data_IF_112691932079
#
_entry.id   IF_112691932079
#
_cell.length_a   1.000
_cell.length_b   1.000
_cell.length_c   1.000
_cell.angle_alpha   90.00
_cell.angle_beta   90.00
_cell.angle_gamma   90.00
#
_symmetry.space_group_name_H-M   'P 1'
#
loop_
_entity.id
_entity.type
_entity.pdbx_description
1 polymer ?
#
# COMPACT_ATOMS: atom_id res chain seq x y z
N UNK A 1 74.01 20.26 -24.28
CA UNK A 1 73.79 19.12 -24.96
C UNK A 1 73.06 17.99 -24.60
N UNK A 2 72.28 17.59 -25.40
CA UNK A 2 71.61 16.55 -25.47
C UNK A 2 69.91 16.82 -25.28
N UNK A 3 68.84 17.24 -25.63
CA UNK A 3 68.03 15.59 -26.32
C UNK A 3 67.18 14.94 -25.19
N UNK A 4 66.01 15.00 -24.74
CA UNK A 4 64.83 15.14 -25.36
C UNK A 4 64.28 14.03 -25.86
N UNK A 5 63.02 13.49 -24.86
CA UNK A 5 62.14 13.12 -25.23
C UNK A 5 60.45 13.33 -25.07
N UNK A 6 60.30 13.20 -26.35
CA UNK A 6 58.33 13.33 -26.08
C UNK A 6 58.12 12.12 -27.28
N UNK A 7 57.41 11.38 -26.88
CA UNK A 7 56.21 10.55 -28.04
C UNK A 7 55.54 9.68 -26.81
N UNK A 8 54.18 9.78 -26.73
CA UNK A 8 53.01 9.46 -27.87
C UNK A 8 53.19 8.32 -28.34
N UNK A 9 51.90 7.22 -28.05
CA UNK A 9 51.47 6.08 -27.99
C UNK A 9 51.39 5.32 -29.34
N UNK A 10 50.91 4.52 -29.78
CA UNK A 10 49.75 4.36 -30.52
C UNK A 10 48.19 3.21 -30.95
N UNK A 11 47.33 3.88 -31.76
CA UNK A 11 46.23 2.85 -31.91
C UNK A 11 46.96 1.67 -32.92
N UNK A 12 45.78 1.02 -33.33
CA UNK A 12 45.61 0.20 -34.15
C UNK A 12 46.21 -1.65 -34.63
N UNK A 13 45.07 -2.39 -34.45
CA UNK A 13 45.16 -2.91 -35.78
C UNK A 13 45.30 -4.27 -35.92
N UNK A 14 44.58 -5.69 -35.78
CA UNK A 14 44.43 -6.74 -36.72
C UNK A 14 43.95 -8.09 -36.36
N UNK A 15 42.72 -8.69 -36.62
CA UNK A 15 41.86 -8.77 -37.81
C UNK A 15 41.41 -9.80 -37.83
N UNK A 16 39.90 -9.48 -38.17
CA UNK A 16 38.67 -10.57 -38.34
C UNK A 16 38.89 -11.86 -38.29
N UNK A 17 37.43 -12.56 -37.77
CA UNK A 17 36.20 -12.02 -39.42
C UNK A 17 34.94 -13.20 -38.37
N UNK A 18 33.87 -13.18 -38.96
CA UNK A 18 32.55 -13.95 -38.61
C UNK A 18 31.59 -13.27 -38.01
N UNK A 19 30.82 -12.38 -39.46
CA UNK A 19 29.60 -11.89 -39.51
C UNK A 19 28.09 -12.48 -39.04
N UNK A 20 27.03 -12.96 -39.19
CA UNK A 20 26.30 -12.67 -39.55
C UNK A 20 25.02 -12.60 -38.46
N UNK A 21 24.52 -11.35 -39.26
CA UNK A 21 22.85 -11.14 -39.00
C UNK A 21 22.10 -10.46 -38.17
N UNK A 22 21.90 -9.29 -37.74
CA UNK A 22 21.92 -8.08 -38.43
C UNK A 22 20.42 -7.80 -39.50
N UNK A 23 19.31 -7.31 -38.88
CA UNK A 23 18.33 -6.82 -39.02
C UNK A 23 17.87 -5.48 -38.37
N UNK A 24 17.63 -4.45 -39.14
CA UNK A 24 17.70 -2.94 -38.43
C UNK A 24 16.03 -3.02 -38.81
N UNK A 25 15.48 -2.02 -38.07
CA UNK A 25 15.14 -0.55 -38.54
C UNK A 25 14.41 -0.01 -37.41
N UNK A 26 14.99 1.48 -37.08
CA UNK A 26 14.21 2.65 -36.60
C UNK A 26 13.29 3.30 -36.89
N UNK A 27 12.47 3.83 -35.94
CA UNK A 27 11.36 4.84 -35.96
C UNK A 27 10.67 5.69 -35.36
N UNK A 28 11.18 6.85 -35.66
CA UNK A 28 10.60 7.87 -34.91
C UNK A 28 9.39 8.06 -35.56
N UNK A 29 8.69 8.97 -33.83
CA UNK A 29 8.10 9.98 -34.46
C UNK A 29 5.98 10.02 -34.37
N UNK A 30 5.43 10.72 -33.10
CA UNK A 30 4.60 11.35 -32.99
C UNK A 30 3.09 10.64 -33.50
N UNK A 31 2.17 10.42 -32.67
CA UNK A 31 1.09 10.28 -33.33
C UNK A 31 0.12 10.41 -31.89
N UNK A 32 -0.72 11.57 -31.99
CA UNK A 32 -1.70 11.72 -31.41
C UNK A 32 -2.99 11.08 -31.76
N UNK A 33 -3.58 11.11 -30.27
CA UNK A 33 -4.95 10.01 -30.83
C UNK A 33 -5.63 10.17 -29.03
N UNK A 34 -5.99 11.64 -29.10
CA UNK A 34 -7.79 11.61 -29.39
C UNK A 34 -8.61 10.39 -29.26
N UNK A 35 -9.73 10.71 -28.09
CA UNK A 35 -9.76 9.53 -27.72
C UNK A 35 -11.56 10.31 -26.71
N UNK A 36 -12.35 10.24 -27.26
CA UNK A 36 -13.33 11.17 -26.13
C UNK A 36 -14.19 10.43 -24.97
N UNK A 37 -13.82 11.75 -24.68
CA UNK A 37 -14.96 11.58 -23.02
C UNK A 37 -16.09 11.64 -23.99
N UNK A 38 -16.93 10.94 -23.49
CA UNK A 38 -18.74 10.46 -23.81
C UNK A 38 -19.09 10.06 -22.23
N UNK A 39 -19.68 10.73 -22.16
CA UNK A 39 -20.84 10.94 -20.74
C UNK A 39 -21.99 9.51 -21.04
N UNK A 40 -22.29 9.05 -19.31
CA UNK A 40 -23.45 8.46 -19.07
C UNK A 40 -24.22 8.46 -17.84
N UNK A 41 -24.45 10.16 -17.45
CA UNK A 41 -25.98 10.19 -16.58
C UNK A 41 -27.11 9.64 -16.98
N UNK A 42 -27.13 8.01 -16.33
CA UNK A 42 -29.10 7.91 -15.76
C UNK A 42 -29.12 7.51 -15.48
N UNK A 43 -30.54 8.33 -14.78
CA UNK A 43 -31.10 8.25 -13.52
C UNK A 43 -31.48 6.85 -13.00
N UNK A 44 -31.83 6.93 -11.76
CA UNK A 44 -32.84 5.61 -10.57
C UNK A 44 -34.04 5.54 -11.86
N UNK A 45 -34.02 4.06 -10.75
CA UNK A 45 -35.14 3.28 -11.04
C UNK A 45 -35.03 2.12 -10.52
N UNK A 46 -35.73 1.76 -9.04
CA UNK A 46 -36.09 0.54 -8.86
C UNK A 46 -36.21 -0.95 -9.79
N UNK A 47 -35.92 -2.22 -8.95
CA UNK A 47 -36.07 -3.43 -9.55
C UNK A 47 -34.96 -4.36 -8.39
N UNK A 48 -35.42 -5.34 -7.56
CA UNK A 48 -34.24 -6.04 -6.73
C UNK A 48 -34.03 -7.03 -7.46
N UNK A 49 -33.43 -8.50 -7.26
CA UNK A 49 -33.13 -9.35 -7.39
C UNK A 49 -31.69 -9.65 -8.50
N UNK A 50 -30.32 -9.82 -7.63
CA UNK A 50 -29.51 -10.70 -8.13
C UNK A 50 -28.73 -10.85 -7.12
N UNK A 51 -28.31 -11.77 -5.57
CA UNK A 51 -27.40 -11.85 -5.51
C UNK A 51 -26.58 -12.92 -5.86
N UNK A 52 -25.39 -12.96 -6.31
CA UNK A 52 -25.13 -14.45 -6.60
C UNK A 52 -23.68 -13.94 -6.91
N UNK A 53 -22.35 -14.76 -6.58
CA UNK A 53 -20.87 -14.77 -6.49
C UNK A 53 -19.86 -13.98 -7.02
N UNK A 54 -19.98 -12.90 -5.88
CA UNK A 54 -18.79 -12.26 -5.85
C UNK A 54 -17.52 -13.56 -5.32
N UNK A 55 -17.07 -14.11 -6.83
CA UNK A 55 -15.77 -14.97 -6.81
C UNK A 55 -14.68 -14.06 -6.45
N UNK A 56 -13.42 -15.06 -6.21
CA UNK A 56 -11.88 -14.30 -6.03
C UNK A 56 -11.91 -13.70 -7.02
N UNK A 57 -12.08 -12.45 -7.24
CA UNK A 57 -11.26 -11.60 -8.66
C UNK A 57 -9.90 -11.75 -8.04
N UNK A 58 -9.39 -12.06 -8.07
CA UNK A 58 -7.58 -12.95 -8.27
C UNK A 58 -7.56 -11.84 -9.68
N UNK A 59 -6.88 -10.27 -9.21
CA UNK A 59 -6.69 -9.30 -10.55
C UNK A 59 -5.55 -10.19 -10.84
N UNK A 60 -5.68 -10.58 -12.20
CA UNK A 60 -4.81 -10.60 -13.40
C UNK A 60 -4.17 -9.84 -13.93
N UNK A 61 -2.88 -9.28 -13.51
CA UNK A 61 -2.46 -8.33 -14.18
C UNK A 61 -2.73 -7.99 -15.32
N UNK A 62 -2.49 -6.51 -15.47
CA UNK A 62 -2.44 -6.03 -17.01
C UNK A 62 -1.26 -6.46 -17.32
N UNK A 63 -1.00 -6.86 -18.78
CA UNK A 63 -0.03 -7.27 -19.28
C UNK A 63 1.23 -6.01 -19.35
N UNK A 64 2.13 -6.23 -18.42
CA UNK A 64 3.03 -5.28 -18.61
C UNK A 64 3.25 -4.48 -16.99
N UNK A 65 2.21 -5.05 -16.35
CA UNK A 65 3.15 -4.20 -14.67
C UNK A 65 4.17 -4.98 -13.98
N UNK A 66 4.95 -4.57 -13.34
CA UNK A 66 6.50 -5.05 -12.36
C UNK A 66 5.45 -6.19 -11.39
N UNK A 67 5.87 -6.90 -11.14
CA UNK A 67 5.49 -7.50 -9.65
C UNK A 67 5.09 -6.96 -8.56
N UNK A 68 4.22 -7.19 -8.29
CA UNK A 68 3.03 -6.60 -6.96
C UNK A 68 4.00 -7.54 -5.85
N UNK A 69 3.64 -6.59 -4.75
CA UNK A 69 4.32 -7.07 -3.44
C UNK A 69 3.18 -6.79 -2.57
N UNK A 70 3.13 -7.84 -1.88
CA UNK A 70 2.42 -7.44 -0.44
C UNK A 70 3.14 -6.62 0.57
N UNK A 71 2.40 -5.90 1.27
CA UNK A 71 3.16 -4.80 1.99
C UNK A 71 2.15 -4.70 3.34
N UNK A 72 0.94 -5.48 3.68
CA UNK A 72 0.21 -5.62 5.05
C UNK A 72 -0.94 -6.37 4.17
N UNK A 73 -1.59 -7.05 5.17
CA UNK A 73 -2.86 -7.96 5.01
C UNK A 73 -3.31 -8.09 6.61
N UNK A 74 -4.55 -8.44 6.25
CA UNK A 74 -5.15 -8.78 7.22
C UNK A 74 -4.81 -10.33 7.83
N UNK A 75 -4.94 -11.25 8.94
CA UNK A 75 -5.44 -12.67 9.21
C UNK A 75 -6.97 -12.80 8.92
N UNK A 76 -7.41 -14.14 9.17
CA UNK A 76 -8.45 -15.00 9.10
C UNK A 76 -9.21 -14.15 9.38
N UNK A 77 -10.77 -14.03 8.40
CA UNK A 77 -12.14 -13.28 8.91
C UNK A 77 -12.66 -13.58 7.35
N UNK A 78 -13.79 -13.02 7.70
CA UNK A 78 -14.80 -13.49 6.28
C UNK A 78 -15.43 -11.86 6.19
N UNK A 79 -15.30 -11.20 5.19
CA UNK A 79 -16.29 -10.27 4.62
C UNK A 79 -17.54 -9.99 5.83
N UNK A 80 -17.58 -8.91 6.45
CA UNK A 80 -18.87 -8.44 6.96
C UNK A 80 -19.51 -7.84 5.79
N UNK A 81 -21.15 -7.42 5.87
CA UNK A 81 -21.59 -6.81 5.03
C UNK A 81 -21.12 -5.30 5.05
N UNK A 82 -20.58 -4.80 3.84
CA UNK A 82 -20.43 -3.42 3.94
C UNK A 82 -21.58 -2.69 3.88
N UNK A 83 -20.80 -0.98 4.81
CA UNK A 83 -22.06 -0.13 4.96
C UNK A 83 -22.38 0.59 3.56
N UNK A 84 -23.21 1.30 3.31
CA UNK A 84 -23.66 2.56 2.68
C UNK A 84 -22.84 3.47 2.33
N UNK A 85 -22.27 4.15 1.30
CA UNK A 85 -21.15 5.09 1.32
C UNK A 85 -21.74 6.16 2.17
N UNK A 86 -23.62 6.42 1.88
CA UNK A 86 -23.88 7.33 2.86
C UNK A 86 -24.04 7.44 4.15
N UNK A 87 -23.02 6.38 4.62
CA UNK A 87 -22.56 6.37 5.93
C UNK A 87 -21.39 7.29 6.72
N UNK A 88 -20.63 7.43 5.40
CA UNK A 88 -19.33 8.55 5.36
C UNK A 88 -19.87 10.20 5.74
N UNK A 89 -18.97 10.31 6.95
CA UNK A 89 -19.19 12.06 6.79
C UNK A 89 -18.37 12.86 5.93
N UNK A 90 -18.80 13.91 5.49
CA UNK A 90 -17.78 14.97 4.71
C UNK A 90 -16.62 14.16 4.60
N UNK A 91 -15.95 14.37 5.85
CA UNK A 91 -14.15 14.29 5.69
C UNK A 91 -13.77 13.38 5.17
N UNK A 92 -14.80 11.83 5.59
CA UNK A 92 -14.56 10.63 5.13
C UNK A 92 -15.09 10.75 3.93
N UNK A 93 -15.69 10.60 3.08
CA UNK A 93 -16.06 10.94 1.59
C UNK A 93 -15.45 11.59 1.00
N UNK A 94 -14.55 12.63 1.19
CA UNK A 94 -13.53 13.31 0.44
C UNK A 94 -12.38 12.48 0.56
N UNK A 95 -11.83 12.13 1.42
CA UNK A 95 -10.62 10.95 1.55
C UNK A 95 -11.18 9.90 0.27
N UNK A 96 -12.65 9.25 0.64
CA UNK A 96 -12.76 8.21 -0.07
C UNK A 96 -13.08 8.16 -1.59
N UNK A 97 -13.60 9.41 -1.98
CA UNK A 97 -13.34 9.89 -3.22
C UNK A 97 -12.21 10.44 -4.19
N UNK A 98 -11.05 10.69 -3.49
CA UNK A 98 -9.57 10.47 -3.68
C UNK A 98 -8.94 9.25 -3.83
N UNK A 99 -9.26 8.01 -3.66
CA UNK A 99 -9.03 6.79 -3.25
C UNK A 99 -10.06 5.52 -4.04
N UNK A 100 -10.53 6.27 -5.21
CA UNK A 100 -11.89 5.75 -5.60
C UNK A 100 -11.18 4.07 -5.93
N UNK A 101 -11.17 3.85 -6.38
CA UNK A 101 -10.61 2.35 -6.86
C UNK A 101 -9.45 1.46 -5.90
N UNK A 102 -9.02 0.26 -5.83
CA UNK A 102 -8.26 -0.76 -5.17
C UNK A 102 -6.62 -0.27 -5.81
N UNK A 103 -5.82 -0.36 -5.00
CA UNK A 103 -4.18 0.12 -5.28
C UNK A 103 -3.96 1.44 -5.50
N UNK A 104 -5.48 2.63 -5.38
CA UNK A 104 -5.05 3.84 -5.53
C UNK A 104 -4.37 4.52 -4.27
N UNK A 105 -3.45 5.56 -4.78
CA UNK A 105 -2.62 6.11 -3.43
C UNK A 105 -2.83 7.77 -3.58
N UNK A 106 -2.66 8.15 -2.58
CA UNK A 106 -3.37 9.63 -2.20
C UNK A 106 -1.94 10.14 -0.95
N UNK A 107 -1.60 11.84 -1.02
CA UNK A 107 -1.04 12.35 -0.09
C UNK A 107 -2.03 13.57 0.24
N UNK A 108 -1.86 13.46 1.52
CA UNK A 108 -2.83 14.17 2.17
C UNK A 108 -1.95 15.21 3.58
N UNK A 109 -2.93 16.03 4.36
CA UNK A 109 -2.62 16.73 5.01
C UNK A 109 -2.93 15.51 6.37
N UNK A 110 -1.98 15.55 7.70
CA UNK A 110 -1.63 14.41 8.69
C UNK A 110 -3.38 14.76 9.30
N UNK A 111 -4.04 16.41 9.26
CA UNK A 111 -4.87 16.71 10.38
C UNK A 111 -6.40 16.46 9.20
N UNK A 112 -5.99 16.31 8.01
CA UNK A 112 -7.72 15.95 7.05
C UNK A 112 -7.68 14.54 7.19
N UNK A 113 -7.32 13.35 7.67
CA UNK A 113 -7.45 11.89 7.82
C UNK A 113 -6.37 11.50 9.02
N UNK A 114 -7.66 10.44 9.55
CA UNK A 114 -6.88 9.82 10.48
C UNK A 114 -7.09 8.05 9.78
N UNK A 115 -6.37 7.25 10.99
CA UNK A 115 -7.04 5.59 11.05
C UNK A 115 -8.52 5.30 11.29
N UNK A 116 -9.16 6.44 12.04
CA UNK A 116 -10.44 5.78 12.21
C UNK A 116 -10.99 6.26 11.17
N UNK A 117 -10.72 7.55 10.12
CA UNK A 117 -11.58 7.52 9.05
C UNK A 117 -11.48 6.80 7.86
N UNK A 118 -10.10 6.35 7.94
CA UNK A 118 -9.75 5.53 7.08
C UNK A 118 -10.42 3.83 7.31
N UNK A 119 -10.66 3.51 8.36
CA UNK A 119 -11.71 2.04 8.39
C UNK A 119 -12.63 2.50 8.61
N UNK A 120 -13.37 3.69 8.58
CA UNK A 120 -14.80 4.24 8.64
C UNK A 120 -15.25 3.50 6.92
N UNK A 121 -14.26 4.08 6.08
CA UNK A 121 -14.10 4.35 4.72
C UNK A 121 -14.17 2.50 4.30
N UNK A 122 -13.18 1.55 5.39
CA UNK A 122 -12.55 -0.02 4.58
C UNK A 122 -14.46 -0.87 5.05
N UNK A 123 -15.14 0.10 6.18
CA UNK A 123 -16.43 -0.49 6.61
C UNK A 123 -17.46 -0.23 5.12
N UNK A 124 -17.33 0.81 4.12
CA UNK A 124 -17.75 1.24 3.35
C UNK A 124 -17.48 0.07 2.05
N UNK A 125 -16.08 -0.10 1.95
CA UNK A 125 -15.39 -0.06 0.54
C UNK A 125 -14.71 -1.97 0.60
N UNK A 126 -14.98 -2.40 1.92
CA UNK A 126 -13.99 -3.89 2.40
C UNK A 126 -12.87 -3.80 2.11
N UNK A 127 -11.73 -2.91 2.16
CA UNK A 127 -10.34 -2.68 1.26
C UNK A 127 -9.74 -2.40 2.76
N UNK A 128 -8.58 -3.00 2.74
CA UNK A 128 -7.81 -2.31 3.55
C UNK A 128 -6.98 -0.74 3.20
N UNK A 129 -6.22 0.03 3.98
CA UNK A 129 -5.64 1.25 4.02
C UNK A 129 -4.56 0.97 4.93
N UNK A 130 -3.22 1.57 4.03
CA UNK A 130 -1.87 1.93 4.84
C UNK A 130 -1.77 3.10 4.94
N UNK A 131 -0.47 3.29 5.78
CA UNK A 131 -0.30 5.31 5.85
C UNK A 131 0.62 5.53 6.39
N UNK A 132 1.31 5.98 5.57
CA UNK A 132 2.68 6.55 6.29
C UNK A 132 2.72 7.51 6.19
N UNK A 133 3.88 8.38 7.35
CA UNK A 133 3.43 9.53 8.10
C UNK A 133 5.07 10.67 7.77
N UNK A 134 5.28 11.52 6.94
CA UNK A 134 6.40 12.20 6.83
C UNK A 134 6.36 13.34 7.35
N UNK A 135 6.30 14.13 8.35
CA UNK A 135 6.04 15.35 9.21
C UNK A 135 4.91 15.73 9.80
N UNK A 136 4.39 16.52 8.50
CA UNK A 136 3.11 17.29 8.71
C UNK A 136 1.65 16.51 7.24
N UNK A 137 2.35 15.56 6.63
CA UNK A 137 1.53 14.74 5.63
C UNK A 137 1.53 13.62 5.60
N UNK A 138 0.39 12.53 4.98
CA UNK A 138 0.26 11.45 5.06
C UNK A 138 0.63 10.66 3.80
N UNK A 139 1.07 9.42 3.39
CA UNK A 139 0.95 8.87 2.39
C UNK A 139 -0.13 8.07 2.84
N UNK A 140 -1.40 7.20 1.61
CA UNK A 140 -2.45 6.41 1.72
C UNK A 140 -2.54 5.62 0.89
N UNK A 141 -2.32 4.20 0.71
CA UNK A 141 -2.63 3.19 -0.41
C UNK A 141 -3.99 2.52 -0.12
N UNK A 142 -4.92 2.34 -0.96
CA UNK A 142 -5.74 1.81 -0.66
C UNK A 142 -5.53 -0.07 -0.72
N UNK A 143 -6.02 -0.71 -0.38
CA UNK A 143 -5.59 -2.10 -0.53
C UNK A 143 -6.83 -2.86 -1.94
N UNK A 144 -6.38 -4.05 -1.55
CA UNK A 144 -7.75 -5.00 -2.66
C UNK A 144 -7.81 -6.47 -1.60
N UNK A 145 -8.95 -5.64 -0.71
CA UNK A 145 -9.89 -6.47 -0.17
C UNK A 145 -8.65 -6.21 1.35
N UNK A 146 -8.57 -7.49 1.39
CA UNK A 146 -7.50 -8.02 2.57
C UNK A 146 -6.19 -7.86 2.70
N UNK A 147 -5.59 -7.18 1.38
CA UNK A 147 -4.19 -7.01 1.38
C UNK A 147 -4.28 -5.83 0.67
N UNK A 148 -2.52 -4.70 0.64
CA UNK A 148 -2.08 -4.03 0.10
C UNK A 148 -0.82 -4.34 -0.73
N UNK A 149 -1.60 -4.00 -1.95
CA UNK A 149 -0.35 -4.55 -2.86
C UNK A 149 0.74 -3.74 -3.57
N UNK A 150 1.60 -3.65 -3.88
CA UNK A 150 2.68 -2.16 -4.71
C UNK A 150 3.21 -2.60 -5.63
N UNK A 151 3.92 -1.97 -6.48
CA UNK A 151 5.07 -2.11 -7.26
C UNK A 151 6.13 -2.63 -6.63
N UNK A 152 7.38 -3.52 -6.86
CA UNK A 152 8.75 -3.76 -6.22
C UNK A 152 9.29 -2.31 -5.90
N UNK A 153 9.32 -1.24 -7.02
CA UNK A 153 9.88 -0.23 -6.73
C UNK A 153 9.48 0.57 -5.67
N UNK A 154 8.03 0.32 -5.15
CA UNK A 154 6.93 1.17 -4.48
C UNK A 154 7.55 0.64 -3.27
N UNK A 155 7.70 -0.37 -2.85
CA UNK A 155 7.71 -1.41 -1.88
C UNK A 155 9.45 -0.48 -0.83
N UNK A 156 10.44 -0.96 -2.66
CA UNK A 156 11.66 -0.64 -2.08
C UNK A 156 12.01 1.17 -1.35
N UNK A 157 10.89 1.91 -2.29
CA UNK A 157 10.99 3.33 -1.32
C UNK A 157 10.23 3.40 -0.08
N UNK A 158 9.43 2.62 -0.02
CA UNK A 158 8.20 2.67 1.39
C UNK A 158 9.56 1.56 2.46
N UNK A 159 10.35 0.57 1.97
CA UNK A 159 11.20 0.56 2.88
C UNK A 159 12.26 1.23 3.08
N UNK A 160 13.07 1.98 2.28
CA UNK A 160 13.70 3.24 2.50
C UNK A 160 13.34 4.92 3.85
N UNK A 161 12.14 4.43 3.60
CA UNK A 161 11.38 5.19 4.35
C UNK A 161 11.10 6.47 3.87
N UNK A 162 11.04 7.01 2.12
CA UNK A 162 10.63 8.21 1.28
C UNK A 162 9.17 8.52 1.56
N UNK A 163 8.17 7.55 2.04
CA UNK A 163 7.42 8.11 2.24
C UNK A 163 7.19 8.55 3.99
N UNK A 164 8.06 8.25 4.44
CA UNK A 164 7.97 8.35 6.20
C UNK A 164 7.55 6.92 6.57
N UNK A 165 7.62 6.97 8.08
CA UNK A 165 7.13 6.49 9.01
C UNK A 165 6.06 5.56 8.67
N UNK A 166 5.74 4.47 8.83
CA UNK A 166 4.60 3.73 8.68
C UNK A 166 4.05 3.66 10.11
N UNK A 167 2.59 3.98 9.59
CA UNK A 167 1.86 5.03 11.02
C UNK A 167 1.17 3.68 11.32
N UNK A 168 1.16 2.55 10.51
CA UNK A 168 0.02 1.46 10.22
C UNK A 168 -1.32 1.33 9.35
N UNK A 169 -1.80 0.02 9.12
CA UNK A 169 -2.91 0.26 8.24
C UNK A 169 -4.50 -0.56 9.15
N UNK A 170 -5.19 -0.63 8.30
CA UNK A 170 -6.68 -0.62 8.93
C UNK A 170 -7.12 -2.29 8.18
N UNK A 171 -7.54 -3.25 8.61
CA UNK A 171 -7.98 -4.49 8.11
C UNK A 171 -9.38 -4.43 7.82
N UNK A 172 -10.41 -4.94 6.78
CA UNK A 172 -11.09 -4.99 6.66
C UNK A 172 -12.92 -5.47 7.24
N UNK A 173 -13.71 -4.58 7.35
CA UNK A 173 -14.69 -5.23 8.35
C UNK A 173 -14.70 -6.98 8.27
N UNK A 174 -14.62 -7.71 9.58
CA UNK A 174 -14.94 -8.77 9.41
C UNK A 174 -13.99 -9.55 9.50
N UNK A 175 -12.62 -8.85 9.42
CA UNK A 175 -11.38 -9.89 9.75
C UNK A 175 -11.04 -9.92 11.27
N UNK A 176 -9.72 -10.53 11.78
CA UNK A 176 -8.82 -10.36 12.88
C UNK A 176 -8.18 -9.47 12.64
N UNK A 177 -7.60 -8.69 14.10
CA UNK A 177 -6.92 -7.61 13.97
C UNK A 177 -5.48 -8.20 14.29
N UNK A 178 -4.67 -9.32 14.49
CA UNK A 178 -3.84 -9.93 14.49
C UNK A 178 -3.02 -9.24 13.30
N UNK A 179 -1.47 -9.48 13.43
CA UNK A 179 -0.30 -8.94 12.45
C UNK A 179 -0.20 -10.59 11.60
N UNK A 180 -0.32 -10.16 10.12
CA UNK A 180 0.22 -10.77 9.49
C UNK A 180 1.75 -11.08 9.35
N UNK A 181 2.53 -11.72 8.59
CA UNK A 181 3.98 -12.21 7.87
C UNK A 181 4.39 -10.75 7.33
N UNK A 182 3.41 -10.23 6.89
CA UNK A 182 3.80 -8.86 5.72
C UNK A 182 4.31 -7.76 6.61
N UNK A 183 3.43 -7.57 7.60
CA UNK A 183 2.97 -6.37 7.84
C UNK A 183 4.38 -5.92 8.88
N UNK A 184 5.24 -6.80 9.16
CA UNK A 184 6.15 -6.60 10.01
C UNK A 184 7.55 -5.71 8.82
N UNK A 185 7.38 -5.95 7.57
CA UNK A 185 8.04 -5.70 6.57
C UNK A 185 7.87 -4.32 6.01
N UNK A 186 6.53 -4.27 6.63
CA UNK A 186 6.02 -2.53 6.23
C UNK A 186 6.76 -1.52 7.63
N UNK A 187 7.44 -2.04 9.08
CA UNK A 187 8.32 -1.07 9.15
C UNK A 187 9.32 -0.47 9.09
N UNK A 188 9.48 0.54 8.68
CA UNK A 188 10.58 1.39 8.39
C UNK A 188 12.18 0.93 9.70
N UNK A 189 13.34 0.93 8.42
CA UNK A 189 14.43 0.96 9.57
C UNK A 189 14.48 2.22 10.42
N UNK A 190 14.37 1.82 11.82
CA UNK A 190 14.94 2.82 13.03
C UNK A 190 13.46 3.21 13.28
N UNK A 191 12.50 2.44 12.99
CA UNK A 191 11.00 2.34 13.62
C UNK A 191 10.64 1.11 14.68
N UNK A 192 10.37 1.62 16.03
CA UNK A 192 10.22 0.30 16.77
C UNK A 192 8.87 -0.27 16.78
N UNK A 193 7.82 0.25 16.59
CA UNK A 193 6.35 -0.25 16.36
C UNK A 193 5.17 0.60 15.26
N UNK A 194 4.65 0.23 15.52
CA UNK A 194 2.88 0.62 14.72
C UNK A 194 1.69 -0.32 14.71
N UNK A 195 0.80 0.20 14.20
CA UNK A 195 -0.71 -0.07 14.80
C UNK A 195 -1.51 -0.62 13.77
N UNK A 196 -2.39 -1.89 13.97
CA UNK A 196 -3.20 -2.61 13.30
C UNK A 196 -4.07 -1.99 13.67
N UNK A 197 -5.39 -1.67 12.80
CA UNK A 197 -6.99 -1.14 13.11
C UNK A 197 -7.61 -2.12 12.53
N UNK A 198 -8.55 -2.39 13.20
CA UNK A 198 -9.83 -3.38 13.01
C UNK A 198 -10.86 -3.10 13.97
N UNK A 199 -11.90 -3.74 13.91
CA UNK A 199 -13.11 -3.71 14.45
C UNK A 199 -13.58 -3.29 15.83
N UNK A 200 -12.51 -3.97 16.60
CA UNK A 200 -12.23 -3.98 17.85
C UNK A 200 -11.45 -2.61 18.38
N UNK A 201 -11.05 -2.01 17.71
CA UNK A 201 -10.12 -0.75 18.02
C UNK A 201 -8.73 -0.92 17.33
N UNK A 202 -7.49 -0.89 18.15
CA UNK A 202 -6.52 -1.16 17.16
C UNK A 202 -5.45 -1.75 18.16
N UNK A 203 -4.44 -2.53 17.89
CA UNK A 203 -3.48 -3.27 18.18
C UNK A 203 -2.07 -2.85 17.96
N UNK A 204 -1.40 -2.32 19.05
CA UNK A 204 0.30 -2.33 18.75
C UNK A 204 0.99 -3.33 18.36
N UNK A 205 1.78 -3.07 17.72
CA UNK A 205 2.82 -3.93 16.98
C UNK A 205 4.00 -3.71 16.89
N UNK A 206 4.63 -4.39 17.40
CA UNK A 206 6.68 -3.96 16.83
C UNK A 206 7.47 -5.02 16.06
N UNK A 207 8.69 -4.32 15.79
CA UNK A 207 9.70 -4.87 14.97
C UNK A 207 9.89 -6.34 15.31
N UNK A 208 9.85 -6.68 16.22
CA UNK A 208 10.26 -8.12 16.56
C UNK A 208 9.26 -9.04 17.40
N UNK A 209 8.63 -10.01 16.86
CA UNK A 209 7.58 -11.08 17.87
C UNK A 209 7.90 -10.74 18.89
N UNK A 210 9.64 -10.87 20.03
CA UNK A 210 9.61 -10.91 21.04
C UNK A 210 9.19 -9.52 21.55
N UNK A 211 9.53 -8.37 21.42
CA UNK A 211 8.84 -7.09 21.65
C UNK A 211 7.24 -6.86 21.48
N UNK A 212 6.62 -7.45 20.73
CA UNK A 212 5.02 -8.16 20.87
C UNK A 212 4.93 -8.85 22.09
N UNK A 213 5.10 -10.07 22.50
CA UNK A 213 5.33 -10.34 23.73
C UNK A 213 5.70 -9.86 24.95
N UNK A 214 6.54 -9.03 25.29
CA UNK A 214 6.97 -8.34 26.21
C UNK A 214 6.05 -7.25 26.54
N UNK A 215 6.20 -6.74 25.78
CA UNK A 215 4.48 -5.47 25.57
C UNK A 215 3.89 -6.12 26.03
N UNK A 216 3.21 -7.15 25.82
CA UNK A 216 1.71 -7.71 25.80
C UNK A 216 1.48 -8.63 27.41
N UNK A 217 3.25 -8.89 27.53
CA UNK A 217 3.20 -9.80 29.27
C UNK A 217 3.32 -8.47 29.58
N UNK A 218 3.27 -7.13 29.96
CA UNK A 218 4.34 -6.02 31.07
C UNK A 218 2.39 -5.63 30.96
N UNK A 219 1.73 -5.60 29.60
CA UNK A 219 0.08 -4.71 29.62
C UNK A 219 -0.60 -5.76 30.60
N UNK A 220 -0.68 -6.99 30.69
CA UNK A 220 -1.47 -7.87 31.11
C UNK A 220 -0.98 -7.71 32.46
N UNK A 221 -0.10 -7.34 33.02
CA UNK A 221 0.40 -7.44 34.55
C UNK A 221 0.09 -5.73 34.99
N UNK A 222 0.22 -5.20 34.46
CA UNK A 222 -0.75 -3.71 34.51
C UNK A 222 -2.45 -3.86 34.83
N UNK A 223 -2.75 -4.43 33.83
CA UNK A 223 -4.35 -4.80 34.03
C UNK A 223 -4.85 -5.54 35.16
N UNK A 224 -3.98 -6.33 35.30
CA UNK A 224 -4.12 -6.77 36.75
C UNK A 224 -3.90 -6.62 38.24
N UNK A 225 -2.84 -5.87 38.21
CA UNK A 225 -2.59 -4.52 39.14
C UNK A 225 -3.83 -3.48 39.13
N UNK A 226 -4.22 -3.18 38.22
CA UNK A 226 -5.35 -1.88 38.03
C UNK A 226 -6.82 -2.58 38.84
N UNK A 227 -7.17 -3.90 38.56
CA UNK A 227 -8.07 -4.92 38.71
C UNK A 227 -8.18 -5.24 40.21
N UNK A 228 -6.90 -5.35 40.91
CA UNK A 228 -6.81 -5.41 42.06
C UNK A 228 -7.52 -4.23 43.24
N UNK A 229 -6.56 -3.32 42.43
CA UNK A 229 -6.61 -1.79 42.90
C UNK A 229 -8.27 -1.21 43.14
N UNK A 230 -8.51 -1.85 42.22
CA UNK A 230 -10.43 -1.20 42.13
C UNK A 230 -10.91 -2.10 43.29
N UNK A 231 -10.46 -3.07 43.71
CA UNK A 231 -11.39 -3.72 44.87
C UNK A 231 -11.24 -3.85 46.25
N UNK A 232 -10.52 -2.79 46.31
CA UNK A 232 -10.13 -2.27 47.50
C UNK A 232 -10.81 -1.17 48.03
#
# INVERSE_FOLDING_TARGET
>A
MGAGIIAVGPDLLSGGIGAIGGYWADGSSTGALHGAFLGMMIGSAAGGLARGAWGTRRGLAADGASPARVVAASTDGASNSLLPVSSLNRRQLRVHNSLTESGATGRFLKRKISMTDLRAIGRVTGDEYSVYTLGGRRFVIRGYGNEIRVTESMAADLAAGQYGRWSGHTHPPGYGIGASTFDRWSISVGQERSALWGDGGYIIFHQTPADDYTFESARRTELMRRWYERQQ
#
